data_IF_294536100324
#
_entry.id   IF_294536100324
#
_cell.length_a   1.000
_cell.length_b   1.000
_cell.length_c   1.000
_cell.angle_alpha   90.00
_cell.angle_beta   90.00
_cell.angle_gamma   90.00
#
_symmetry.space_group_name_H-M   'P 1'
#
loop_
_entity.id
_entity.type
_entity.pdbx_description
1 polymer ?
#
# COMPACT_ATOMS: atom_id res chain seq x y z
N UNK A 1 10.46 -3.59 49.02
CA UNK A 1 11.39 -4.18 48.36
C UNK A 1 10.56 -3.30 46.68
N UNK A 2 11.06 -2.58 46.40
CA UNK A 2 10.55 -1.54 45.61
C UNK A 2 10.60 -2.31 44.13
N UNK A 3 9.62 -2.28 43.22
CA UNK A 3 9.76 -2.84 42.07
C UNK A 3 9.35 -1.85 41.40
N UNK A 4 10.62 -1.57 40.72
CA UNK A 4 10.85 -0.01 39.67
C UNK A 4 10.22 -1.27 38.51
N UNK A 5 9.30 -0.98 38.18
CA UNK A 5 8.66 -1.58 36.59
C UNK A 5 9.49 -0.34 35.71
N UNK A 6 10.69 -1.02 35.10
CA UNK A 6 11.48 -0.39 34.36
C UNK A 6 10.62 0.24 33.10
N UNK A 7 10.65 1.56 33.28
CA UNK A 7 9.92 2.74 32.45
C UNK A 7 10.64 2.12 31.12
N UNK A 8 9.55 2.03 30.33
CA UNK A 8 9.99 1.62 28.84
C UNK A 8 10.70 2.89 28.38
N UNK A 9 11.73 2.04 27.61
CA UNK A 9 11.96 3.96 27.01
C UNK A 9 11.51 4.25 25.88
N UNK A 10 11.46 5.30 25.86
CA UNK A 10 10.37 6.05 24.81
C UNK A 10 10.81 6.96 23.98
N UNK A 11 12.57 6.82 23.64
CA UNK A 11 13.07 8.06 22.96
C UNK A 11 13.08 7.14 21.31
N UNK A 12 13.04 8.63 20.34
CA UNK A 12 12.82 8.06 18.98
C UNK A 12 13.82 7.09 18.82
N UNK A 13 15.08 6.66 19.09
CA UNK A 13 15.68 5.85 18.90
C UNK A 13 15.32 4.05 19.49
N UNK A 14 14.99 4.14 20.90
CA UNK A 14 14.74 3.51 21.65
C UNK A 14 13.32 2.27 20.61
N UNK A 15 12.41 3.23 20.38
CA UNK A 15 11.34 3.24 19.22
C UNK A 15 11.49 2.40 18.22
N UNK A 16 12.24 3.19 17.19
CA UNK A 16 12.54 3.08 15.93
C UNK A 16 13.95 1.34 16.05
N UNK A 17 14.30 1.53 17.33
CA UNK A 17 15.06 0.06 17.22
C UNK A 17 14.27 -1.25 17.36
N UNK A 18 12.79 -1.01 18.27
CA UNK A 18 12.03 -1.89 18.37
C UNK A 18 11.04 -1.54 17.13
N UNK A 19 10.88 -1.04 16.06
CA UNK A 19 9.93 -1.21 15.13
C UNK A 19 9.34 -2.42 14.67
N UNK A 20 10.36 -3.57 14.10
CA UNK A 20 9.91 -4.84 13.84
C UNK A 20 9.09 -5.34 14.99
N UNK A 21 9.11 -5.75 16.17
CA UNK A 21 8.67 -6.23 17.09
C UNK A 21 7.37 -5.12 17.40
N UNK A 22 7.34 -3.51 17.48
CA UNK A 22 6.00 -3.28 17.07
C UNK A 22 5.04 -3.68 16.45
N UNK A 23 5.26 -3.89 15.26
CA UNK A 23 4.60 -4.31 13.76
C UNK A 23 4.47 -5.36 14.11
N UNK A 24 5.32 -6.60 14.63
CA UNK A 24 4.66 -7.27 14.63
C UNK A 24 3.67 -8.49 15.63
N UNK A 25 3.99 -6.91 16.57
CA UNK A 25 3.00 -7.44 17.82
C UNK A 25 1.56 -6.04 17.72
N UNK A 26 1.57 -5.48 16.20
CA UNK A 26 0.19 -4.70 16.13
C UNK A 26 -0.28 -5.33 14.76
N UNK A 27 0.26 -5.80 13.99
CA UNK A 27 -0.28 -6.36 12.56
C UNK A 27 -0.14 -8.37 12.37
N UNK A 28 0.14 -8.86 13.57
CA UNK A 28 0.47 -9.99 13.66
C UNK A 28 1.83 -10.59 12.42
N UNK A 29 2.18 -9.78 11.87
CA UNK A 29 3.15 -10.25 10.30
C UNK A 29 4.60 -10.52 10.76
N UNK A 30 5.02 -10.41 10.76
CA UNK A 30 6.60 -10.85 10.76
C UNK A 30 7.06 -10.32 9.25
N UNK A 31 7.41 -8.87 8.92
CA UNK A 31 7.99 -8.20 7.82
C UNK A 31 9.36 -8.83 6.76
N UNK A 32 10.06 -9.34 8.15
CA UNK A 32 11.75 -9.41 8.05
C UNK A 32 11.51 -11.17 6.79
N UNK A 33 10.00 -11.69 7.37
CA UNK A 33 10.12 -12.80 6.45
C UNK A 33 9.65 -12.80 4.41
N UNK A 34 9.46 -11.10 4.30
CA UNK A 34 9.00 -11.19 2.96
C UNK A 34 9.95 -9.87 2.21
N UNK A 35 11.51 -9.50 3.44
CA UNK A 35 12.71 -8.93 2.92
C UNK A 35 13.19 -10.01 2.07
N UNK A 36 13.85 -9.68 0.66
CA UNK A 36 14.65 -10.36 0.23
C UNK A 36 16.21 -9.29 0.33
N UNK A 37 17.22 -10.29 -0.18
CA UNK A 37 18.74 -9.75 -0.55
C UNK A 37 18.30 -8.38 -1.09
N UNK A 38 19.07 -7.46 -0.41
CA UNK A 38 19.47 -6.07 -0.83
C UNK A 38 17.85 -5.06 -0.69
N UNK A 39 17.11 -4.72 -1.70
CA UNK A 39 15.70 -3.96 -1.40
C UNK A 39 14.87 -4.31 -1.66
N UNK A 40 14.47 -5.76 -2.03
CA UNK A 40 13.85 -6.15 -2.63
C UNK A 40 12.60 -6.86 -1.57
N UNK A 41 11.51 -6.90 -1.63
CA UNK A 41 10.31 -7.48 -0.95
C UNK A 41 9.28 -7.95 -1.44
N UNK A 42 9.17 -9.41 -0.99
CA UNK A 42 7.76 -10.62 -1.78
C UNK A 42 6.55 -9.98 -1.12
N UNK A 43 6.05 -8.97 -1.83
CA UNK A 43 4.42 -8.46 -2.33
C UNK A 43 3.56 -9.74 -2.19
N UNK A 44 4.12 -10.56 -3.31
CA UNK A 44 3.28 -12.04 -3.08
C UNK A 44 3.00 -12.72 -2.21
N UNK A 45 4.02 -13.25 -2.10
CA UNK A 45 4.31 -13.71 -0.88
C UNK A 45 3.35 -13.44 0.47
N UNK A 46 3.60 -11.83 0.71
CA UNK A 46 2.92 -11.19 1.90
C UNK A 46 1.49 -10.83 1.33
N UNK A 47 1.10 -11.01 0.60
CA UNK A 47 -0.53 -10.75 0.16
C UNK A 47 -1.16 -12.40 0.17
N UNK A 48 -0.49 -13.58 0.04
CA UNK A 48 -0.70 -14.66 -0.12
C UNK A 48 -1.18 -14.75 1.39
N UNK A 49 -0.24 -14.93 2.53
CA UNK A 49 -0.43 -14.83 3.71
C UNK A 49 -1.57 -13.93 4.45
N UNK A 50 -1.98 -12.96 3.63
CA UNK A 50 -3.07 -12.18 4.17
C UNK A 50 -4.68 -12.73 2.99
N UNK A 51 -5.44 -12.77 4.17
CA UNK A 51 -6.57 -13.32 4.10
C UNK A 51 -7.94 -12.99 2.78
N UNK A 52 -7.45 -11.90 1.82
CA UNK A 52 -7.99 -11.62 0.74
C UNK A 52 -7.37 -11.89 -0.72
N UNK A 53 -7.80 -12.24 -1.20
CA UNK A 53 -7.64 -12.27 -2.92
C UNK A 53 -7.47 -11.00 -3.19
N UNK A 54 -6.82 -10.36 -4.50
CA UNK A 54 -6.58 -9.21 -5.34
C UNK A 54 -8.11 -8.80 -5.99
N UNK A 55 -8.51 -9.70 -6.06
CA UNK A 55 -9.98 -10.08 -6.98
C UNK A 55 -11.06 -9.80 -5.64
N UNK A 56 -11.21 -10.32 -4.86
CA UNK A 56 -12.09 -10.10 -3.44
C UNK A 56 -11.72 -8.11 -3.33
N UNK A 57 -10.32 -7.74 -3.40
CA UNK A 57 -10.18 -6.54 -2.60
C UNK A 57 -10.86 -5.58 -3.77
N UNK A 58 -10.67 -5.68 -5.20
CA UNK A 58 -11.19 -5.33 -6.32
C UNK A 58 -12.70 -5.28 -6.15
N UNK A 59 -13.24 -6.33 -6.04
CA UNK A 59 -14.47 -6.21 -5.72
C UNK A 59 -15.39 -5.55 -4.45
N UNK A 60 -14.70 -5.62 -3.47
CA UNK A 60 -14.82 -4.72 -2.08
C UNK A 60 -15.00 -3.17 -2.45
N UNK A 61 -13.82 -2.71 -3.41
CA UNK A 61 -13.23 -1.05 -3.91
C UNK A 61 -14.61 -1.11 -4.63
N UNK A 62 -14.80 -1.50 -5.66
CA UNK A 62 -15.91 -1.27 -6.93
C UNK A 62 -17.17 -1.24 -6.29
N UNK A 63 -17.66 -1.98 -5.10
CA UNK A 63 -18.93 -1.68 -4.35
C UNK A 63 -19.09 0.23 -3.95
N UNK A 64 -17.63 0.49 -4.01
CA UNK A 64 -17.88 2.07 -3.35
C UNK A 64 -17.23 3.00 -4.40
N UNK A 65 -17.51 2.81 -5.73
CA UNK A 65 -17.19 3.69 -6.70
C UNK A 65 -15.50 4.39 -6.47
N UNK A 66 -14.60 3.09 -6.02
CA UNK A 66 -13.15 3.12 -6.07
C UNK A 66 -12.59 1.85 -6.56
N UNK A 67 -11.92 2.25 -7.70
CA UNK A 67 -10.72 1.51 -8.70
C UNK A 67 -11.54 1.33 -9.84
N UNK A 68 -10.76 0.69 -11.24
CA UNK A 68 -11.26 0.68 -12.44
C UNK A 68 -10.88 2.06 -13.28
N UNK A 69 -10.33 3.19 -12.13
CA UNK A 69 -9.96 4.59 -12.86
C UNK A 69 -9.26 4.57 -14.64
N UNK A 70 -9.56 5.83 -15.43
CA UNK A 70 -8.87 5.75 -16.45
C UNK A 70 -7.39 5.66 -16.49
N UNK A 71 -6.62 4.54 -17.78
CA UNK A 71 -5.17 4.90 -17.91
C UNK A 71 -5.37 5.57 -19.55
N UNK A 72 -4.94 7.09 -19.34
CA UNK A 72 -5.17 7.83 -20.43
C UNK A 72 -3.83 8.05 -20.85
N UNK A 73 -3.85 8.08 -22.50
CA UNK A 73 -2.95 8.92 -22.58
C UNK A 73 -2.69 9.94 -23.57
N UNK A 74 -1.16 10.71 -23.27
CA UNK A 74 -1.53 11.97 -23.58
C UNK A 74 -0.77 12.31 -24.58
N UNK A 75 -1.15 12.41 -25.45
CA UNK A 75 -1.18 12.24 -27.25
C UNK A 75 -0.38 13.43 -27.92
N UNK A 76 -0.20 14.94 -26.70
CA UNK A 76 0.34 15.82 -26.62
C UNK A 76 1.85 15.82 -26.39
N UNK A 77 1.51 15.27 -25.26
CA UNK A 77 2.84 15.22 -23.90
C UNK A 77 3.74 14.18 -24.54
N UNK A 78 3.06 12.88 -24.60
CA UNK A 78 4.08 12.01 -26.15
C UNK A 78 4.88 12.68 -27.45
N UNK A 79 4.05 13.73 -27.71
CA UNK A 79 4.62 14.27 -29.20
C UNK A 79 5.88 15.19 -28.89
N UNK A 80 5.85 16.10 -27.69
CA UNK A 80 6.15 16.99 -27.23
C UNK A 80 7.85 15.75 -27.08
N UNK A 81 7.64 15.05 -26.07
CA UNK A 81 8.60 14.32 -25.51
C UNK A 81 9.49 13.31 -26.97
N UNK A 82 8.32 13.04 -27.61
CA UNK A 82 9.47 12.71 -29.21
C UNK A 82 10.11 13.75 -29.87
N UNK A 83 9.44 14.84 -29.53
CA UNK A 83 10.48 15.93 -30.37
C UNK A 83 11.34 16.64 -29.85
N UNK A 84 11.65 16.24 -28.31
CA UNK A 84 13.17 17.31 -28.04
C UNK A 84 13.66 15.64 -27.47
N UNK A 85 13.09 14.04 -27.87
CA UNK A 85 14.24 13.38 -27.75
C UNK A 85 15.19 12.93 -28.85
N UNK A 86 16.81 12.66 -28.86
CA UNK A 86 16.88 11.73 -29.87
C UNK A 86 16.08 10.76 -30.57
N UNK A 87 16.10 10.03 -31.41
CA UNK A 87 15.32 9.29 -32.75
C UNK A 87 15.52 8.05 -32.11
N UNK A 88 14.45 7.52 -31.93
CA UNK A 88 14.21 5.90 -30.87
C UNK A 88 14.15 6.08 -29.27
N UNK A 89 14.50 7.17 -29.18
CA UNK A 89 14.85 7.40 -27.12
C UNK A 89 13.84 8.33 -26.53
N UNK A 90 12.39 8.53 -27.53
CA UNK A 90 11.12 9.67 -27.01
C UNK A 90 10.17 8.54 -26.27
N UNK A 91 9.75 8.93 -25.20
CA UNK A 91 8.59 8.00 -23.97
C UNK A 91 7.75 8.32 -25.09
N UNK A 92 6.44 7.38 -24.14
CA UNK A 92 4.88 7.52 -24.53
C UNK A 92 4.29 7.86 -23.05
N UNK A 93 3.60 8.89 -22.59
CA UNK A 93 3.48 9.20 -21.43
C UNK A 93 1.53 8.69 -21.55
N UNK A 94 1.61 8.57 -20.20
CA UNK A 94 0.40 7.90 -19.81
C UNK A 94 0.01 8.40 -18.17
N UNK A 95 -1.16 8.75 -17.94
CA UNK A 95 -2.14 9.12 -16.73
C UNK A 95 -2.67 7.86 -16.09
N UNK A 96 -2.64 7.54 -14.99
CA UNK A 96 -3.45 6.74 -14.18
C UNK A 96 -4.36 7.25 -13.55
N UNK A 97 -5.79 8.12 -13.45
CA UNK A 97 -6.65 9.01 -12.69
C UNK A 97 -7.15 8.53 -11.84
N UNK A 98 -6.37 8.33 -10.78
CA UNK A 98 -6.68 7.90 -9.97
C UNK A 98 -7.68 8.99 -9.19
N UNK A 99 -7.70 10.19 -9.25
CA UNK A 99 -8.92 11.65 -9.06
C UNK A 99 -9.66 10.84 -9.29
N UNK A 100 -10.12 10.10 -10.30
CA UNK A 100 -11.52 9.46 -10.45
C UNK A 100 -12.31 8.45 -9.73
N UNK A 101 -11.84 8.54 -8.53
CA UNK A 101 -12.16 7.70 -7.22
C UNK A 101 -12.92 8.46 -6.55
N UNK A 102 -14.26 7.68 -5.98
CA UNK A 102 -15.08 8.91 -5.22
C UNK A 102 -14.75 9.88 -4.13
N UNK A 103 -13.42 9.43 -3.47
CA UNK A 103 -12.59 10.48 -3.13
C UNK A 103 -11.71 11.59 -3.39
N UNK A 104 -11.95 11.45 -4.74
CA UNK A 104 -10.68 12.77 -5.56
C UNK A 104 -9.60 12.34 -5.52
N UNK A 105 -8.67 11.08 -4.94
CA UNK A 105 -7.66 10.74 -5.10
C UNK A 105 -7.71 9.02 -5.03
N UNK A 106 -6.23 8.37 -5.13
CA UNK A 106 -6.59 7.06 -4.70
C UNK A 106 -6.15 6.73 -3.27
N UNK A 107 -6.50 7.15 -2.09
CA UNK A 107 -6.63 6.92 -0.89
C UNK A 107 -7.72 6.29 -0.67
N UNK A 108 -8.81 6.81 -1.31
CA UNK A 108 -9.75 5.53 -1.26
C UNK A 108 -9.33 3.94 -1.13
N UNK A 109 -8.67 3.48 -2.00
CA UNK A 109 -8.36 2.13 -2.18
C UNK A 109 -8.30 1.30 -1.27
N UNK A 110 -7.54 2.68 0.08
CA UNK A 110 -6.54 1.69 1.19
C UNK A 110 -8.29 2.14 2.09
N UNK A 111 -8.87 3.15 2.23
CA UNK A 111 -9.85 3.10 3.25
C UNK A 111 -10.63 2.26 3.03
N UNK A 112 -11.47 1.68 1.48
CA UNK A 112 -12.20 0.76 0.92
C UNK A 112 -11.94 -0.36 2.32
N UNK A 113 -10.89 -0.97 1.64
CA UNK A 113 -10.65 -2.00 2.08
C UNK A 113 -10.21 -2.09 3.65
N UNK A 114 -9.54 -1.37 4.42
CA UNK A 114 -8.98 -0.83 5.99
C UNK A 114 -11.14 -1.16 6.75
N UNK A 115 -12.01 -0.47 6.45
CA UNK A 115 -13.26 -0.41 6.67
C UNK A 115 -13.64 -1.88 6.80
N UNK A 116 -13.76 -2.60 5.32
CA UNK A 116 -13.83 -3.66 5.06
C UNK A 116 -13.42 -4.67 6.25
N UNK A 117 -11.92 -4.61 6.35
CA UNK A 117 -11.25 -5.35 7.14
C UNK A 117 -11.61 -5.35 8.69
N UNK A 118 -12.09 -4.20 9.04
CA UNK A 118 -12.86 -3.81 10.75
C UNK A 118 -13.99 -4.37 10.85
N UNK A 119 -14.79 -4.53 9.81
CA UNK A 119 -15.80 -4.85 9.76
C UNK A 119 -16.22 -6.64 9.63
N UNK A 120 -15.02 -7.13 8.73
CA UNK A 120 -14.85 -8.38 9.40
C UNK A 120 -14.10 -9.19 10.70
N UNK A 121 -13.53 -8.43 11.22
CA UNK A 121 -13.18 -8.67 12.46
C UNK A 121 -13.67 -8.66 13.49
N UNK A 122 -15.12 -7.17 13.79
CA UNK A 122 -16.13 -7.48 14.26
C UNK A 122 -17.23 -8.38 14.30
N UNK A 123 -16.92 -9.18 13.59
CA UNK A 123 -18.17 -10.44 12.90
C UNK A 123 -17.78 -11.80 13.83
N UNK A 124 -16.30 -11.58 14.05
CA UNK A 124 -15.56 -12.89 14.25
C UNK A 124 -15.28 -13.23 16.32
N UNK A 125 -15.70 -12.02 16.95
CA UNK A 125 -15.74 -11.92 18.42
C UNK A 125 -17.35 -11.99 18.93
#
# INVERSE_FOLDING_TARGET
MSSSVLEKDMSYEAVMGRKNEIMKNAIGLDYSSFEEDGIGFDYEKMMSETGYTLEEIESIQSQYAVGNTPIIELKNITKLARKCAPKGKGARIFIKDEAMNASGSFKARRAATAVRYGQRGRIRL
#
